data_IF_366292832420
#
_entry.id   IF_366292832420
#
_cell.length_a   1.000
_cell.length_b   1.000
_cell.length_c   1.000
_cell.angle_alpha   90.00
_cell.angle_beta   90.00
_cell.angle_gamma   90.00
#
_symmetry.space_group_name_H-M   'P 1'
#
loop_
_entity.id
_entity.type
_entity.pdbx_description
1 polymer ?
#
# COMPACT_ATOMS: atom_id res chain seq x y z
N UNK A 1 -9.45 -24.48 17.06
CA UNK A 1 -8.59 -23.66 16.78
C UNK A 1 -8.92 -22.31 16.02
N UNK A 2 -9.24 -21.03 16.70
CA UNK A 2 -9.34 -20.27 15.30
C UNK A 2 -9.60 -20.57 14.03
N UNK A 3 -10.14 -20.22 12.89
CA UNK A 3 -9.69 -19.69 11.98
C UNK A 3 -8.75 -18.78 11.38
N UNK A 4 -7.95 -19.00 10.04
CA UNK A 4 -6.84 -17.60 10.05
C UNK A 4 -7.85 -16.60 9.86
N UNK A 5 -8.69 -16.60 8.94
CA UNK A 5 -9.37 -15.25 9.20
C UNK A 5 -9.67 -14.62 10.22
N UNK A 6 -10.56 -15.83 11.38
CA UNK A 6 -10.94 -14.71 12.48
C UNK A 6 -9.50 -14.29 13.18
N UNK A 7 -8.00 -14.78 13.27
CA UNK A 7 -6.85 -14.66 13.64
C UNK A 7 -6.40 -13.08 13.01
N UNK A 8 -6.66 -13.05 11.65
CA UNK A 8 -6.32 -11.88 11.20
C UNK A 8 -7.04 -10.74 11.43
N UNK A 9 -8.27 -10.74 11.80
CA UNK A 9 -9.61 -10.09 12.50
C UNK A 9 -9.15 -9.48 13.83
N UNK A 10 -9.04 -10.63 14.75
CA UNK A 10 -8.76 -10.33 16.15
C UNK A 10 -7.23 -9.61 16.24
N UNK A 11 -6.48 -9.65 15.02
CA UNK A 11 -5.40 -8.84 15.04
C UNK A 11 -5.19 -7.41 15.05
N UNK A 12 -6.61 -7.37 13.78
CA UNK A 12 -6.85 -5.85 13.55
C UNK A 12 -7.59 -5.02 14.82
N UNK A 13 -8.65 -5.93 15.44
CA UNK A 13 -8.72 -5.17 16.62
C UNK A 13 -8.04 -4.65 17.78
N UNK A 14 -7.00 -5.71 17.54
CA UNK A 14 -6.53 -5.43 18.44
C UNK A 14 -5.48 -3.90 18.48
N UNK A 15 -4.97 -3.75 17.11
CA UNK A 15 -4.21 -3.33 16.76
C UNK A 15 -5.18 -1.84 16.79
N UNK A 16 -6.44 -1.74 16.48
CA UNK A 16 -7.31 -0.37 15.96
C UNK A 16 -7.57 -0.38 17.82
N UNK A 17 -7.56 -0.87 19.10
CA UNK A 17 -7.50 -0.59 20.53
C UNK A 17 -6.01 -0.06 21.04
N UNK A 18 -4.84 -0.68 20.52
CA UNK A 18 -3.47 0.01 20.74
C UNK A 18 -3.26 1.73 20.31
N UNK A 19 -4.22 1.86 19.15
CA UNK A 19 -4.35 3.12 18.40
C UNK A 19 -5.32 3.78 18.74
N UNK A 20 -6.29 3.85 19.54
CA UNK A 20 -7.16 4.77 20.13
C UNK A 20 -7.89 5.61 18.97
N UNK A 21 -7.83 5.29 17.78
CA UNK A 21 -8.43 5.38 16.40
C UNK A 21 -10.06 5.39 15.96
N UNK A 22 -9.76 6.58 15.64
CA UNK A 22 -11.82 5.85 14.96
C UNK A 22 -11.70 5.39 13.64
N UNK A 23 -11.06 4.55 13.76
CA UNK A 23 -11.31 3.55 12.10
C UNK A 23 -11.55 2.28 12.45
N UNK A 24 -12.85 2.33 11.62
CA UNK A 24 -13.84 1.40 11.55
C UNK A 24 -13.77 -0.12 10.88
N UNK A 25 -13.68 -1.47 11.41
CA UNK A 25 -12.96 -2.55 11.28
C UNK A 25 -14.47 -3.45 11.51
N UNK A 26 -14.20 -3.82 9.93
CA UNK A 26 -15.84 -4.57 9.96
C UNK A 26 -15.32 -5.86 8.48
N UNK A 27 -15.90 -6.98 8.64
CA UNK A 27 -16.03 -8.17 8.17
C UNK A 27 -16.47 -7.97 6.88
N UNK A 28 -16.36 -8.25 6.06
CA UNK A 28 -16.84 -8.21 4.32
C UNK A 28 -18.43 -8.39 4.15
N UNK A 29 -19.15 -8.32 3.87
CA UNK A 29 -20.13 -8.28 3.67
C UNK A 29 -21.02 -9.57 3.15
N UNK A 30 -21.66 -10.10 3.68
CA UNK A 30 -22.38 -11.64 2.74
C UNK A 30 -23.08 -11.85 1.45
N UNK A 31 -23.38 -9.95 1.46
CA UNK A 31 -24.21 -9.97 0.42
C UNK A 31 -23.11 -9.55 -1.05
N UNK A 32 -22.30 -8.65 -0.81
CA UNK A 32 -21.27 -8.65 -1.80
C UNK A 32 -19.91 -9.31 -1.79
N UNK A 33 -19.88 -10.95 -1.65
CA UNK A 33 -18.26 -12.01 -1.54
C UNK A 33 -17.65 -11.21 -2.37
N UNK A 34 -17.61 -10.92 -3.49
CA UNK A 34 -16.66 -10.59 -4.59
C UNK A 34 -15.97 -9.69 -3.75
N UNK A 35 -14.50 -10.40 -4.28
CA UNK A 35 -12.69 -9.91 -4.29
C UNK A 35 -12.78 -9.02 -5.30
N UNK A 36 -12.46 -7.47 -5.22
CA UNK A 36 -12.98 -6.47 -5.66
C UNK A 36 -11.31 -6.94 -6.73
N UNK A 37 -11.44 -6.52 -7.78
CA UNK A 37 -10.44 -6.52 -8.86
C UNK A 37 -8.23 -6.05 -8.19
N UNK A 38 -7.73 -7.24 -8.20
CA UNK A 38 -6.66 -7.20 -6.98
C UNK A 38 -6.12 -8.33 -7.15
N UNK A 39 -4.65 -7.97 -7.22
CA UNK A 39 -3.50 -8.68 -7.35
C UNK A 39 -3.27 -10.33 -6.29
N UNK A 40 -4.63 -9.88 -5.37
CA UNK A 40 -5.17 -10.73 -4.85
C UNK A 40 -5.33 -12.09 -5.65
N UNK A 41 -6.61 -11.91 -6.43
CA UNK A 41 -6.91 -12.84 -7.36
C UNK A 41 -6.46 -13.78 -8.03
N UNK A 42 -5.18 -13.03 -8.42
CA UNK A 42 -3.64 -14.11 -8.92
C UNK A 42 -3.33 -15.22 -7.91
N UNK A 43 -2.80 -14.54 -6.86
CA UNK A 43 -2.75 -15.40 -5.66
C UNK A 43 -3.81 -16.74 -5.71
N UNK A 44 -4.65 -16.48 -5.15
CA UNK A 44 -6.16 -17.20 -5.50
C UNK A 44 -6.21 -18.24 -6.22
N UNK A 45 -5.93 -17.30 -7.43
CA UNK A 45 -6.24 -18.58 -8.82
C UNK A 45 -4.88 -19.76 -8.63
N UNK A 46 -3.77 -19.24 -8.48
CA UNK A 46 -2.51 -20.03 -7.99
C UNK A 46 -2.85 -21.25 -7.13
N UNK A 47 -3.02 -20.79 -5.99
CA UNK A 47 -3.89 -21.40 -4.35
C UNK A 47 -4.90 -22.43 -5.37
N UNK A 48 -5.81 -22.53 -5.92
CA UNK A 48 -7.04 -23.09 -5.99
C UNK A 48 -6.61 -24.09 -7.37
N UNK A 49 -5.42 -24.13 -7.99
CA UNK A 49 -4.78 -25.21 -8.97
C UNK A 49 -4.10 -26.23 -8.31
N UNK A 50 -3.52 -25.86 -6.98
CA UNK A 50 -3.04 -27.23 -6.30
C UNK A 50 -3.42 -28.15 -6.15
N UNK A 51 -2.97 -29.48 -6.59
CA UNK A 51 -3.80 -30.82 -6.58
C UNK A 51 -3.76 -31.01 -5.29
N UNK A 52 -3.89 -30.90 -4.16
CA UNK A 52 -4.33 -31.32 -2.80
C UNK A 52 -4.57 -29.93 -1.89
N UNK A 53 -6.01 -29.78 -1.68
CA UNK A 53 -6.07 -28.88 0.04
C UNK A 53 -5.76 -28.94 1.54
N UNK A 54 -4.87 -29.43 1.19
CA UNK A 54 -4.30 -29.90 2.77
C UNK A 54 -3.21 -28.92 3.30
N UNK A 55 -3.63 -28.35 4.12
CA UNK A 55 -2.59 -27.78 4.71
C UNK A 55 -2.09 -26.25 4.65
N UNK A 56 -2.54 -25.15 3.36
CA UNK A 56 -2.77 -23.89 3.61
C UNK A 56 -3.36 -23.37 3.87
N UNK A 57 -3.81 -23.45 4.71
CA UNK A 57 -5.12 -22.14 4.87
C UNK A 57 -4.71 -21.17 4.99
N UNK A 58 -4.40 -20.07 4.03
CA UNK A 58 -3.69 -19.08 3.36
C UNK A 58 -5.03 -18.02 3.50
N UNK A 59 -4.94 -17.53 5.00
CA UNK A 59 -5.89 -16.26 4.67
C UNK A 59 -5.39 -15.03 4.22
N UNK A 60 -6.18 -15.30 3.42
CA UNK A 60 -5.98 -14.11 1.97
C UNK A 60 -6.92 -12.83 2.20
N UNK A 61 -6.52 -12.24 3.05
CA UNK A 61 -6.94 -10.33 3.30
C UNK A 61 -6.71 -9.46 2.58
N UNK A 62 -7.45 -9.22 2.07
CA UNK A 62 -7.97 -7.94 1.98
C UNK A 62 -8.07 -6.74 2.48
N UNK A 63 -7.18 -5.38 2.61
CA UNK A 63 -7.35 -4.43 3.37
C UNK A 63 -8.03 -3.27 2.05
N UNK A 64 -9.39 -3.08 2.43
CA UNK A 64 -9.72 -1.90 1.58
C UNK A 64 -9.66 -0.81 2.36
N UNK A 65 -8.71 0.47 1.79
CA UNK A 65 -8.81 1.64 2.69
C UNK A 65 -9.85 2.10 1.98
N UNK A 66 -11.41 2.54 2.71
CA UNK A 66 -11.79 2.97 2.02
C UNK A 66 -11.99 4.64 2.02
N UNK A 67 -10.91 5.01 1.43
CA UNK A 67 -10.49 6.96 1.27
C UNK A 67 -12.03 7.00 0.54
N UNK A 68 -12.88 7.95 2.00
CA UNK A 68 -14.17 8.49 1.41
C UNK A 68 -13.43 10.08 0.25
N UNK A 69 -13.20 9.89 -0.83
CA UNK A 69 -13.34 11.04 -1.29
C UNK A 69 -14.43 11.73 -1.03
N UNK A 70 -14.67 12.93 -0.21
CA UNK A 70 -15.52 13.67 0.21
C UNK A 70 -15.00 14.76 -1.26
N UNK A 71 -15.56 14.23 -2.39
CA UNK A 71 -16.08 14.93 -3.50
C UNK A 71 -17.66 14.88 -3.00
N UNK A 72 -18.32 15.88 -3.06
CA UNK A 72 -19.63 16.23 -2.83
C UNK A 72 -20.42 15.58 -4.38
N UNK A 73 -20.64 14.57 -4.73
CA UNK A 73 -21.47 13.81 -5.73
C UNK A 73 -21.76 12.50 -4.73
N UNK A 74 -23.07 12.38 -4.54
CA UNK A 74 -23.71 11.40 -4.17
C UNK A 74 -23.54 10.23 -4.84
N UNK A 75 -23.71 8.85 -4.54
CA UNK A 75 -24.34 7.63 -5.61
C UNK A 75 -23.74 7.29 -6.61
N UNK A 76 -23.41 5.37 -6.84
CA UNK A 76 -23.01 5.33 -8.14
C UNK A 76 -21.52 5.32 -8.56
N UNK A 77 -20.86 4.47 -7.60
CA UNK A 77 -19.25 4.38 -7.91
C UNK A 77 -19.26 2.59 -8.57
N UNK A 78 -20.67 2.24 -8.77
CA UNK A 78 -21.06 0.94 -9.93
C UNK A 78 -21.68 1.10 -10.70
N UNK A 79 -21.61 2.46 -11.37
CA UNK A 79 -22.80 2.41 -13.06
C UNK A 79 -22.47 3.33 -14.09
N UNK A 80 -21.29 3.84 -14.14
CA UNK A 80 -20.89 4.30 -15.37
C UNK A 80 -19.29 4.62 -15.28
N UNK A 81 -18.61 3.63 -15.97
CA UNK A 81 -17.27 4.25 -16.41
C UNK A 81 -17.03 5.41 -17.47
N UNK A 82 -17.71 6.18 -17.86
CA UNK A 82 -17.56 7.07 -18.29
C UNK A 82 -17.18 8.21 -17.80
N UNK A 83 -18.14 8.22 -16.75
CA UNK A 83 -17.72 9.46 -15.88
C UNK A 83 -15.86 9.22 -14.71
N UNK A 84 -15.35 8.16 -15.04
CA UNK A 84 -14.27 7.59 -14.58
C UNK A 84 -13.16 8.72 -14.93
N UNK A 85 -13.32 8.50 -16.33
CA UNK A 85 -11.74 9.32 -17.30
C UNK A 85 -12.22 10.82 -17.06
N UNK A 86 -13.10 11.20 -16.59
CA UNK A 86 -12.70 13.16 -16.29
C UNK A 86 -12.28 13.24 -14.79
N UNK A 87 -12.58 12.10 -13.97
CA UNK A 87 -11.57 12.44 -12.47
C UNK A 87 -10.77 11.78 -12.68
N UNK A 88 -9.77 11.35 -13.37
CA UNK A 88 -8.96 10.52 -13.76
C UNK A 88 -7.93 11.10 -13.44
N UNK A 89 -8.20 12.57 -14.61
CA UNK A 89 -7.30 13.88 -14.72
C UNK A 89 -7.07 14.53 -13.58
N UNK A 90 -8.27 14.78 -12.42
CA UNK A 90 -7.85 15.43 -11.33
C UNK A 90 -7.48 14.84 -9.55
N UNK A 91 -6.82 13.43 -10.06
CA UNK A 91 -6.33 12.27 -8.46
C UNK A 91 -4.92 13.66 -8.74
N UNK A 92 -5.10 14.76 -7.76
CA UNK A 92 -3.99 15.79 -6.88
C UNK A 92 -3.69 15.19 -5.97
N UNK A 93 -2.94 15.80 -5.28
CA UNK A 93 -2.56 15.64 -3.75
C UNK A 93 -3.92 16.26 -2.64
N UNK A 94 -4.25 17.49 -2.90
CA UNK A 94 -5.08 18.12 -2.71
C UNK A 94 -6.40 17.09 -2.44
N UNK A 95 -6.41 16.02 -3.10
CA UNK A 95 -7.81 15.43 -2.42
C UNK A 95 -7.46 14.03 -1.49
N UNK A 96 -6.23 14.12 -1.28
CA UNK A 96 -5.66 12.91 -0.51
C UNK A 96 -5.31 13.66 0.88
N UNK A 97 -6.00 12.56 2.47
CA UNK A 97 -5.97 13.08 3.19
C UNK A 97 -4.93 12.16 4.37
N UNK A 98 -3.76 12.78 3.82
CA UNK A 98 -1.88 12.25 4.19
C UNK A 98 -2.91 11.73 5.92
N UNK A 99 -3.32 12.44 6.71
CA UNK A 99 -3.80 12.00 8.22
C UNK A 99 -4.18 10.94 8.01
N UNK A 100 -5.45 11.03 7.16
CA UNK A 100 -5.92 9.39 6.88
C UNK A 100 -5.28 8.25 6.86
N UNK A 101 -3.94 8.28 5.46
CA UNK A 101 -3.02 7.34 5.39
C UNK A 101 -1.98 6.97 6.29
N UNK A 102 -1.84 7.97 7.40
CA UNK A 102 -0.58 7.72 8.32
C UNK A 102 -1.77 7.00 9.31
N UNK A 103 -2.71 6.86 9.99
CA UNK A 103 -3.84 6.30 11.03
C UNK A 103 -3.37 4.93 10.13
N UNK A 104 -3.99 4.49 8.81
CA UNK A 104 -4.31 3.38 8.18
C UNK A 104 -3.25 3.05 8.49
N UNK A 105 -1.83 3.38 8.01
CA UNK A 105 -0.73 2.58 7.86
C UNK A 105 -0.10 2.13 9.05
N UNK A 106 -0.23 2.90 10.39
CA UNK A 106 -0.37 2.74 11.81
C UNK A 106 -1.10 1.57 12.10
N UNK A 107 -2.45 1.41 11.74
CA UNK A 107 -3.31 0.43 11.91
C UNK A 107 -2.89 -1.40 11.35
N UNK A 108 -1.77 -0.74 9.64
CA UNK A 108 -1.73 -2.05 9.01
C UNK A 108 -0.41 -2.62 9.86
N UNK A 109 0.72 -1.93 10.11
CA UNK A 109 1.63 -1.91 10.63
C UNK A 109 1.32 -2.49 12.38
N UNK A 110 0.95 -1.97 12.80
CA UNK A 110 0.57 -2.61 14.12
C UNK A 110 -0.05 -4.39 13.99
N UNK A 111 -0.65 -4.29 13.10
CA UNK A 111 -1.69 -5.80 12.68
C UNK A 111 -0.44 -6.83 12.09
N UNK A 112 0.57 -6.21 11.70
CA UNK A 112 1.87 -7.19 10.85
C UNK A 112 2.54 -7.19 11.89
N UNK A 113 2.90 -6.77 12.94
CA UNK A 113 3.35 -6.82 14.09
C UNK A 113 2.68 -7.96 15.06
N UNK A 114 2.14 -7.59 15.13
CA UNK A 114 0.89 -8.95 16.15
C UNK A 114 0.87 -10.31 15.22
N UNK A 115 0.69 -10.13 14.13
CA UNK A 115 0.41 -11.36 13.32
C UNK A 115 1.98 -12.22 12.97
N UNK A 116 2.75 -11.29 12.91
CA UNK A 116 4.47 -11.52 12.70
C UNK A 116 4.93 -12.16 14.45
N UNK A 117 4.57 -11.71 15.39
CA UNK A 117 4.80 -12.42 16.50
C UNK A 117 3.85 -13.55 17.33
N UNK A 118 2.94 -13.50 16.27
CA UNK A 118 1.65 -14.69 16.92
C UNK A 118 1.27 -14.17 18.06
N UNK A 119 1.44 -12.60 18.52
CA UNK A 119 0.65 -12.38 19.15
C UNK A 119 1.57 -12.07 20.64
N UNK A 120 2.77 -13.07 20.64
CA UNK A 120 3.34 -13.43 22.01
C UNK A 120 4.24 -11.99 22.67
N UNK A 121 4.33 -11.31 21.62
CA UNK A 121 5.66 -9.91 21.68
C UNK A 121 4.44 -8.90 21.99
N UNK A 122 3.36 -8.81 21.05
CA UNK A 122 2.43 -7.43 21.26
C UNK A 122 1.88 -7.07 22.46
N UNK A 123 2.99 -6.47 23.26
CA UNK A 123 1.67 -5.59 24.23
C UNK A 123 2.07 -4.15 23.69
N UNK A 124 1.19 -3.41 24.50
CA UNK A 124 0.70 -1.37 23.89
C UNK A 124 2.29 -0.98 24.43
N UNK A 125 3.13 -1.16 25.01
CA UNK A 125 4.37 -0.15 25.38
C UNK A 125 5.13 -0.92 23.96
N UNK A 126 5.05 -1.96 23.38
CA UNK A 126 5.47 -1.80 22.17
C UNK A 126 5.21 -1.59 21.27
N UNK A 127 3.61 -1.91 20.50
CA UNK A 127 3.19 -1.19 19.79
C UNK A 127 2.98 0.14 19.91
N UNK A 128 3.13 0.88 21.11
CA UNK A 128 2.95 2.41 20.58
C UNK A 128 4.67 2.77 20.92
N UNK A 129 5.16 1.89 20.61
CA UNK A 129 6.80 2.49 20.11
C UNK A 129 6.81 2.25 18.88
N UNK A 130 6.02 1.76 17.93
CA UNK A 130 5.60 1.37 16.34
C UNK A 130 5.23 2.55 15.52
N UNK A 131 5.93 3.54 15.61
CA UNK A 131 5.53 5.02 15.08
C UNK A 131 5.33 5.33 12.83
N UNK A 132 4.44 5.58 12.72
CA UNK A 132 4.71 6.24 11.42
C UNK A 132 5.01 7.54 11.02
N UNK A 133 5.90 7.92 10.71
CA UNK A 133 6.47 9.14 10.43
C UNK A 133 5.25 9.86 9.32
N UNK A 134 4.68 10.82 10.14
CA UNK A 134 3.33 11.92 9.49
C UNK A 134 3.95 13.05 8.40
N UNK A 135 4.97 13.42 8.75
CA UNK A 135 6.03 14.13 8.38
C UNK A 135 6.73 13.30 6.59
N UNK A 136 6.94 12.40 7.03
CA UNK A 136 7.33 11.69 5.26
C UNK A 136 5.68 10.89 5.15
N UNK A 137 5.09 10.92 5.50
CA UNK A 137 3.93 10.14 4.64
C UNK A 137 3.22 11.74 3.77
N UNK A 138 3.32 12.75 4.40
CA UNK A 138 3.00 14.04 3.76
C UNK A 138 3.69 14.06 2.27
N UNK A 139 5.00 14.28 2.51
CA UNK A 139 6.16 14.32 1.42
C UNK A 139 5.53 13.34 0.78
N UNK A 140 6.01 12.18 0.74
CA UNK A 140 5.59 11.12 -0.33
C UNK A 140 4.26 11.39 -0.73
N UNK A 141 3.16 11.64 -0.47
CA UNK A 141 2.08 12.17 -1.29
C UNK A 141 2.00 13.13 -1.95
N UNK A 142 2.80 14.39 -1.44
CA UNK A 142 2.68 15.35 -2.26
C UNK A 142 3.98 14.96 -3.65
N UNK A 143 5.01 14.35 -3.59
CA UNK A 143 5.68 13.74 -4.09
C UNK A 143 5.79 12.98 -5.17
N UNK A 144 4.81 11.89 -4.86
CA UNK A 144 4.48 10.99 -5.85
C UNK A 144 3.28 11.08 -6.49
N UNK A 145 2.04 12.25 -6.23
CA UNK A 145 0.79 12.56 -6.87
C UNK A 145 1.06 14.10 -7.34
N UNK A 146 1.54 15.27 -7.07
CA UNK A 146 1.76 16.08 -8.05
C UNK A 146 3.03 16.69 -8.37
N UNK A 147 2.90 17.36 -9.84
CA UNK A 147 4.28 17.82 -10.94
C UNK A 147 4.74 18.74 -10.02
N UNK A 148 4.60 19.37 -9.04
CA UNK A 148 4.62 20.59 -8.16
C UNK A 148 5.14 20.15 -7.44
N UNK A 149 6.08 19.68 -6.17
CA UNK A 149 7.38 20.41 -6.61
C UNK A 149 8.20 19.05 -6.83
N UNK A 150 7.64 18.19 -7.62
CA UNK A 150 8.75 16.99 -8.85
C UNK A 150 8.81 15.84 -7.96
N UNK A 151 9.37 15.08 -8.47
CA UNK A 151 10.33 13.78 -7.93
C UNK A 151 11.63 14.82 -8.02
N UNK A 152 12.23 15.90 -8.43
CA UNK A 152 13.57 16.65 -8.30
C UNK A 152 13.69 17.29 -6.88
N UNK A 153 12.57 16.89 -5.64
CA UNK A 153 12.79 16.91 -4.17
C UNK A 153 14.26 16.24 -3.93
N UNK A 154 14.62 16.68 -2.61
CA UNK A 154 15.81 16.41 -1.45
C UNK A 154 15.55 15.05 -1.60
N UNK A 155 13.99 14.65 -1.10
CA UNK A 155 13.88 13.16 -0.82
C UNK A 155 13.92 12.48 -1.91
N UNK A 156 13.54 12.35 -3.28
CA UNK A 156 13.72 11.25 -4.30
C UNK A 156 15.27 11.55 -5.12
N UNK A 157 15.55 12.93 -5.13
CA UNK A 157 17.33 13.24 -5.52
C UNK A 157 17.88 12.23 -4.55
N UNK A 158 18.07 12.08 -3.28
CA UNK A 158 18.94 11.35 -2.74
C UNK A 158 19.06 9.87 -2.98
N UNK A 159 18.01 9.32 -3.83
CA UNK A 159 17.63 8.15 -4.00
C UNK A 159 17.66 7.74 -5.87
N UNK A 160 17.52 8.75 -6.42
CA UNK A 160 17.68 8.69 -8.43
C UNK A 160 18.01 10.09 -8.73
N UNK A 161 18.48 9.86 -9.89
CA UNK A 161 18.46 11.06 -11.02
C UNK A 161 17.41 10.95 -11.77
N UNK A 162 15.92 11.43 -11.60
CA UNK A 162 14.57 11.44 -12.22
C UNK A 162 14.72 11.82 -13.83
N UNK A 163 14.27 11.45 -14.65
CA UNK A 163 14.15 11.37 -16.13
C UNK A 163 13.17 12.69 -16.26
N UNK A 164 11.91 12.30 -15.54
CA UNK A 164 11.13 13.42 -15.76
C UNK A 164 10.70 14.05 -14.24
N UNK A 165 10.15 15.35 -14.16
CA UNK A 165 9.60 16.39 -13.09
C UNK A 165 8.40 15.86 -12.66
N UNK A 166 7.28 15.28 -13.35
CA UNK A 166 6.22 14.39 -13.06
C UNK A 166 5.63 12.83 -12.80
N UNK A 167 5.46 12.68 -11.38
CA UNK A 167 5.24 11.31 -11.61
C UNK A 167 4.44 10.51 -12.99
N UNK A 168 4.91 9.43 -13.46
CA UNK A 168 3.83 8.02 -13.95
C UNK A 168 3.54 7.31 -13.28
N UNK A 169 2.75 6.84 -12.88
CA UNK A 169 2.57 5.02 -12.73
C UNK A 169 2.34 4.03 -14.17
N UNK A 170 2.12 4.69 -15.43
CA UNK A 170 2.12 3.75 -16.03
C UNK A 170 3.44 2.84 -16.18
N UNK A 171 3.11 1.26 -16.17
CA UNK A 171 4.35 0.71 -15.92
C UNK A 171 5.52 0.18 -17.45
N UNK A 172 4.78 1.16 -18.19
CA UNK A 172 5.40 0.95 -19.76
C UNK A 172 5.89 -0.24 -20.37
N UNK A 173 6.11 0.02 -20.96
CA UNK A 173 6.33 -1.47 -22.33
C UNK A 173 7.87 -2.70 -22.32
N UNK A 174 7.97 -3.38 -22.15
CA UNK A 174 8.86 -4.22 -22.08
C UNK A 174 9.45 -4.82 -23.16
N UNK A 175 10.42 -4.06 -23.36
CA UNK A 175 11.23 -4.55 -24.22
C UNK A 175 12.14 -5.35 -24.60
N UNK A 176 12.20 -6.63 -25.24
CA UNK A 176 13.37 -7.28 -25.12
C UNK A 176 12.96 -7.95 -23.96
N UNK A 177 13.54 -9.69 -24.12
CA UNK A 177 13.98 -10.70 -22.74
C UNK A 177 14.35 -9.26 -21.25
N UNK A 178 13.72 -10.21 -20.50
CA UNK A 178 14.30 -9.46 -19.03
C UNK A 178 15.95 -9.74 -18.88
N UNK A 179 16.76 -8.71 -18.68
CA UNK A 179 18.17 -8.50 -18.17
C UNK A 179 18.28 -8.17 -16.56
N UNK A 180 19.31 -8.81 -16.25
CA UNK A 180 19.81 -8.44 -14.39
C UNK A 180 20.02 -7.50 -14.67
N UNK A 181 20.60 -6.25 -15.46
CA UNK A 181 20.86 -5.22 -15.56
C UNK A 181 20.14 -4.37 -17.13
N UNK A 182 18.90 -4.19 -16.69
CA UNK A 182 17.98 -3.42 -17.51
C UNK A 182 18.49 -2.08 -18.00
N UNK A 183 18.19 -1.72 -19.19
CA UNK A 183 18.82 0.05 -19.37
C UNK A 183 17.44 0.78 -18.58
N UNK A 184 18.16 1.96 -18.30
CA UNK A 184 17.38 2.25 -17.12
C UNK A 184 16.18 3.26 -17.89
N UNK A 185 16.08 3.54 -18.96
CA UNK A 185 15.31 3.95 -19.64
C UNK A 185 13.81 2.74 -19.78
N UNK A 186 14.40 1.89 -19.54
CA UNK A 186 12.56 0.68 -19.31
C UNK A 186 12.52 0.53 -18.01
N UNK A 187 12.70 1.35 -16.80
CA UNK A 187 12.45 1.17 -15.44
C UNK A 187 12.13 2.75 -15.25
N UNK A 188 10.77 3.07 -14.81
CA UNK A 188 10.22 4.02 -14.81
C UNK A 188 10.90 4.44 -13.40
N UNK A 189 10.69 6.29 -13.16
CA UNK A 189 11.43 6.79 -12.54
C UNK A 189 10.68 6.65 -10.77
N UNK A 190 9.72 6.31 -10.78
CA UNK A 190 8.76 5.88 -9.85
C UNK A 190 8.92 4.33 -8.97
N UNK A 191 9.52 3.23 -10.06
CA UNK A 191 9.62 2.14 -9.92
C UNK A 191 11.44 1.89 -9.11
N UNK A 192 12.12 2.93 -9.79
CA UNK A 192 13.50 3.48 -9.24
C UNK A 192 13.49 3.61 -7.82
N UNK A 193 12.94 4.50 -7.40
CA UNK A 193 12.57 5.60 -6.40
C UNK A 193 12.05 4.50 -5.67
N UNK A 194 10.77 3.82 -5.35
CA UNK A 194 10.64 2.84 -4.63
C UNK A 194 11.47 1.52 -4.03
N UNK A 195 12.27 1.11 -5.18
CA UNK A 195 12.94 0.39 -5.32
C UNK A 195 14.13 0.56 -4.41
N UNK A 196 15.11 2.05 -4.33
CA UNK A 196 15.79 2.30 -3.40
C UNK A 196 15.56 2.72 -2.41
N UNK A 197 14.34 3.38 -2.11
CA UNK A 197 13.61 4.05 -0.82
C UNK A 197 13.75 3.35 -0.05
N UNK A 198 12.81 1.75 -0.50
CA UNK A 198 12.11 0.58 0.38
C UNK A 198 13.86 0.16 0.80
N UNK A 199 14.76 -0.05 -0.43
CA UNK A 199 16.00 -1.12 0.21
C UNK A 199 16.69 -0.45 1.30
N UNK A 200 16.55 1.23 1.75
CA UNK A 200 16.92 1.26 2.48
C UNK A 200 16.56 1.96 3.69
N UNK A 201 15.29 1.61 3.82
CA UNK A 201 14.56 1.89 4.65
C UNK A 201 14.27 0.34 5.34
N UNK A 202 14.75 -0.63 5.05
CA UNK A 202 14.24 -2.31 5.26
C UNK A 202 16.01 -2.60 5.37
N UNK A 203 16.78 -2.39 5.00
CA UNK A 203 18.00 -2.55 5.18
C UNK A 203 18.75 -2.28 7.01
N UNK A 204 18.95 -3.38 7.28
CA UNK A 204 19.79 -3.47 8.51
C UNK A 204 21.48 -2.45 8.80
N UNK A 205 21.88 -2.95 7.63
CA UNK A 205 23.45 -2.15 7.06
C UNK A 205 23.68 -1.89 5.16
N UNK A 206 23.49 -1.35 5.06
CA UNK A 206 23.67 -0.80 3.74
C UNK A 206 24.27 0.17 3.45
N UNK A 207 25.52 0.20 3.50
CA UNK A 207 25.86 1.55 2.62
C UNK A 207 25.87 1.79 1.01
N UNK A 208 24.23 2.39 0.72
CA UNK A 208 23.86 2.65 -0.43
C UNK A 208 25.02 3.90 -1.27
N UNK A 209 25.83 3.57 -1.54
CA UNK A 209 26.69 4.31 -2.82
C UNK A 209 25.80 4.06 -3.69
N UNK A 210 25.00 5.22 -4.37
CA UNK A 210 24.29 5.25 -5.27
C UNK A 210 25.49 6.72 -6.16
N UNK A 211 26.04 5.60 -6.68
CA UNK A 211 26.72 6.89 -7.93
C UNK A 211 25.69 6.61 -9.06
#
# INVERSE_FOLDING_TARGET
GSSPVNKTFDAFQYAHESLGSNIKISMASKSNPGIPPSSLMSFLRKISILPSPTSLTTAALMIYVRVELFLRVAADFFHNIYNFIYYVFYFTAANINSSAIVTTASLVTHTLYILASDGKEANNKILDSINVNSSLVEELVIRLLTCEPRLSCGLVKDYIGPTSNCPKNYVGVLVGEPSTAPLLDYVSDISQFVWNFLAERTCKHCLFNLQ
#
